data_IF_306050952748
#
_entry.id   IF_306050952748
#
_cell.length_a   1.000
_cell.length_b   1.000
_cell.length_c   1.000
_cell.angle_alpha   90.00
_cell.angle_beta   90.00
_cell.angle_gamma   90.00
#
_symmetry.space_group_name_H-M   'P 1'
#
loop_
_entity.id
_entity.type
_entity.pdbx_description
1 polymer ?
#
# COMPACT_ATOMS: atom_id res chain seq x y z
N UNK A 1 10.07 -3.77 7.36
CA UNK A 1 11.10 -4.63 7.35
C UNK A 1 10.82 -5.99 6.27
N UNK A 2 11.69 -6.28 5.61
CA UNK A 2 11.46 -7.56 4.67
C UNK A 2 11.08 -8.74 5.11
N UNK A 3 10.48 -9.98 5.98
CA UNK A 3 10.34 -10.88 6.25
C UNK A 3 11.74 -11.92 5.33
N UNK A 4 11.93 -13.29 6.07
CA UNK A 4 13.20 -13.99 5.65
C UNK A 4 12.38 -14.55 4.53
N UNK A 5 11.21 -14.74 4.19
CA UNK A 5 10.85 -15.63 2.68
C UNK A 5 10.77 -14.41 1.76
N UNK A 6 10.49 -13.13 2.00
CA UNK A 6 10.72 -12.02 1.28
C UNK A 6 11.81 -11.85 0.42
N UNK A 7 12.58 -11.89 1.66
CA UNK A 7 14.48 -12.03 0.96
C UNK A 7 14.45 -13.01 0.12
N UNK A 8 14.19 -14.16 0.34
CA UNK A 8 14.27 -14.93 -0.61
C UNK A 8 14.00 -15.09 -1.51
N UNK A 9 12.40 -14.72 -1.98
CA UNK A 9 11.43 -14.64 -2.84
C UNK A 9 12.56 -13.32 -4.20
N UNK A 10 12.68 -12.41 -3.19
CA UNK A 10 13.41 -11.00 -4.39
C UNK A 10 14.95 -11.84 -4.60
N UNK A 11 15.38 -12.15 -3.55
CA UNK A 11 16.96 -12.87 -4.59
C UNK A 11 16.97 -13.34 -5.40
N UNK A 12 15.98 -14.78 -5.64
CA UNK A 12 15.40 -15.34 -6.75
C UNK A 12 14.97 -15.15 -7.77
N UNK A 13 14.49 -13.48 -7.80
CA UNK A 13 14.73 -12.39 -8.89
C UNK A 13 15.81 -12.44 -9.42
N UNK A 14 16.60 -11.37 -8.72
CA UNK A 14 17.45 -10.98 -8.68
C UNK A 14 18.92 -12.49 -9.39
N UNK A 15 18.75 -13.67 -8.70
CA UNK A 15 19.67 -15.10 -9.10
C UNK A 15 19.65 -15.20 -10.43
N UNK A 16 18.22 -15.46 -11.10
CA UNK A 16 18.03 -15.47 -12.00
C UNK A 16 17.93 -14.42 -13.40
N UNK A 17 17.89 -12.86 -12.61
CA UNK A 17 18.66 -12.06 -13.74
C UNK A 17 20.04 -11.57 -14.06
N UNK A 18 21.05 -12.69 -12.62
CA UNK A 18 22.49 -12.73 -12.99
C UNK A 18 22.74 -13.30 -14.72
N UNK A 19 21.80 -14.22 -15.25
CA UNK A 19 21.96 -14.49 -16.26
C UNK A 19 21.92 -13.21 -17.72
N UNK A 20 21.36 -12.45 -17.33
CA UNK A 20 21.43 -11.44 -17.89
C UNK A 20 23.14 -10.48 -18.51
N UNK A 21 23.75 -10.72 -17.54
CA UNK A 21 25.21 -10.48 -17.39
C UNK A 21 26.71 -11.32 -18.27
N UNK A 22 27.69 -10.90 -18.36
CA UNK A 22 28.82 -11.52 -18.51
C UNK A 22 28.65 -12.68 -17.01
N UNK A 23 29.21 -13.85 -17.51
CA UNK A 23 29.56 -14.53 -15.96
C UNK A 23 30.89 -13.90 -15.17
N UNK A 24 31.59 -13.23 -16.40
CA UNK A 24 32.15 -11.69 -15.61
C UNK A 24 31.83 -11.48 -14.40
N UNK A 25 31.05 -10.48 -15.02
CA UNK A 25 29.98 -9.10 -14.31
C UNK A 25 29.40 -9.82 -13.41
N UNK A 26 28.68 -10.67 -13.31
CA UNK A 26 27.70 -11.64 -12.35
C UNK A 26 28.42 -12.16 -11.19
N UNK A 27 29.76 -12.64 -11.31
CA UNK A 27 30.80 -13.09 -9.98
C UNK A 27 31.11 -11.52 -9.40
N UNK A 28 31.23 -10.84 -10.14
CA UNK A 28 31.81 -9.14 -10.30
C UNK A 28 30.69 -8.42 -9.18
N UNK A 29 29.67 -8.62 -9.34
CA UNK A 29 28.63 -8.29 -8.59
C UNK A 29 27.94 -9.09 -7.82
N UNK A 30 27.98 -10.28 -7.55
CA UNK A 30 27.66 -11.39 -6.30
C UNK A 30 28.79 -11.08 -5.25
N UNK A 31 30.07 -10.91 -5.69
CA UNK A 31 31.07 -10.28 -4.28
C UNK A 31 31.24 -9.33 -4.03
N UNK A 32 30.50 -8.10 -5.08
CA UNK A 32 30.55 -6.96 -4.61
C UNK A 32 29.60 -6.88 -3.55
N UNK A 33 27.97 -7.93 -3.44
CA UNK A 33 27.15 -8.09 -2.39
C UNK A 33 27.46 -8.86 -1.15
N UNK A 34 29.03 -9.29 -0.92
CA UNK A 34 29.33 -9.94 -0.04
C UNK A 34 29.52 -11.59 0.11
N UNK A 35 28.83 -11.74 -0.89
CA UNK A 35 28.36 -12.99 -0.91
C UNK A 35 29.65 -14.15 -1.89
N UNK A 36 30.56 -14.59 -0.59
CA UNK A 36 32.15 -15.18 -0.77
C UNK A 36 32.12 -16.59 -1.13
N UNK A 37 32.86 -17.24 -1.28
CA UNK A 37 32.91 -18.92 -1.10
C UNK A 37 31.82 -19.53 -2.03
N UNK A 38 31.73 -18.71 -3.00
CA UNK A 38 30.98 -19.37 -4.32
C UNK A 38 32.04 -20.75 -5.26
N UNK A 39 32.15 -21.63 -4.72
CA UNK A 39 32.75 -22.72 -5.63
C UNK A 39 32.12 -23.26 -6.45
N UNK A 40 32.69 -22.79 -8.03
CA UNK A 40 31.45 -22.97 -8.98
C UNK A 40 33.17 -22.88 -9.93
N UNK A 41 33.03 -23.84 -10.86
CA UNK A 41 33.85 -23.41 -12.43
C UNK A 41 33.24 -22.47 -13.10
N UNK A 42 34.51 -21.61 -13.57
CA UNK A 42 34.63 -20.53 -14.29
C UNK A 42 33.87 -20.35 -15.29
N UNK A 43 33.60 -21.51 -16.03
CA UNK A 43 33.04 -21.53 -17.41
C UNK A 43 31.62 -21.85 -17.13
N UNK A 44 30.73 -22.01 -15.86
CA UNK A 44 29.53 -23.10 -16.20
C UNK A 44 28.61 -21.91 -15.46
N UNK A 45 26.97 -21.95 -15.99
CA UNK A 45 26.21 -20.86 -15.52
C UNK A 45 25.17 -21.74 -14.10
N UNK A 46 25.19 -23.38 -14.16
CA UNK A 46 23.75 -23.51 -13.39
C UNK A 46 24.97 -23.90 -12.09
N UNK A 47 26.28 -24.38 -12.37
CA UNK A 47 26.78 -24.85 -10.92
C UNK A 47 27.74 -23.17 -10.16
N UNK A 48 27.64 -22.44 -11.05
CA UNK A 48 27.60 -20.68 -10.22
C UNK A 48 26.22 -20.38 -9.79
N UNK A 49 25.32 -20.45 -10.10
CA UNK A 49 24.14 -19.99 -9.58
C UNK A 49 23.81 -21.10 -8.39
N UNK A 50 23.56 -21.91 -8.37
CA UNK A 50 23.56 -22.68 -7.45
C UNK A 50 24.56 -22.52 -5.71
N UNK A 51 25.90 -22.17 -6.52
CA UNK A 51 26.52 -21.81 -5.56
C UNK A 51 26.23 -20.46 -4.84
N UNK A 52 26.01 -19.54 -5.81
CA UNK A 52 25.76 -18.34 -5.11
C UNK A 52 24.36 -18.44 -4.51
N UNK A 53 23.15 -18.81 -4.79
CA UNK A 53 22.10 -19.66 -3.84
C UNK A 53 22.29 -19.95 -2.32
N UNK A 54 23.41 -21.18 -2.70
CA UNK A 54 24.21 -21.92 -1.09
C UNK A 54 24.48 -20.61 -0.81
N UNK A 55 25.53 -19.79 -1.10
CA UNK A 55 26.52 -19.12 -0.70
C UNK A 55 25.26 -17.66 0.64
N UNK A 56 24.51 -17.82 -0.17
CA UNK A 56 23.49 -16.62 0.12
C UNK A 56 22.66 -16.77 1.63
N UNK A 57 22.57 -18.19 1.54
CA UNK A 57 21.53 -18.74 2.80
C UNK A 57 22.49 -19.09 3.62
N UNK A 58 24.17 -19.44 3.64
CA UNK A 58 25.00 -18.76 4.57
C UNK A 58 25.01 -17.68 5.50
N UNK A 59 24.08 -16.94 4.88
CA UNK A 59 24.62 -15.46 5.37
C UNK A 59 23.88 -15.15 6.57
N UNK A 60 24.41 -14.41 7.42
CA UNK A 60 23.29 -13.94 8.24
C UNK A 60 22.35 -13.48 8.42
N UNK A 61 21.05 -13.08 8.85
CA UNK A 61 19.99 -12.22 8.46
C UNK A 61 20.40 -11.39 7.61
N UNK A 62 20.46 -10.13 8.96
CA UNK A 62 21.01 -8.91 8.61
C UNK A 62 22.26 -8.87 7.34
N UNK A 63 22.95 -9.67 7.49
CA UNK A 63 24.16 -9.54 5.60
C UNK A 63 23.54 -10.17 4.14
N UNK A 64 22.31 -11.43 4.83
CA UNK A 64 21.39 -11.05 3.23
C UNK A 64 20.64 -9.60 3.09
N UNK A 65 20.27 -9.08 3.79
CA UNK A 65 19.52 -7.89 3.21
C UNK A 65 20.35 -7.11 2.89
N UNK A 66 21.78 -6.86 3.23
CA UNK A 66 22.69 -6.04 2.81
C UNK A 66 22.69 -6.29 1.32
N UNK A 67 23.24 -8.07 0.98
CA UNK A 67 23.51 -8.80 -0.43
C UNK A 67 22.69 -8.36 -0.61
N UNK A 68 21.04 -8.75 -0.86
CA UNK A 68 20.01 -8.36 -1.56
C UNK A 68 19.97 -6.93 -2.05
N UNK A 69 20.23 -6.11 -1.59
CA UNK A 69 20.24 -4.38 -2.32
C UNK A 69 21.37 -3.79 -2.73
N UNK A 70 22.32 -4.46 -2.26
CA UNK A 70 23.63 -4.28 -3.53
C UNK A 70 23.76 -4.92 -4.85
N UNK A 71 22.70 -6.19 -4.47
CA UNK A 71 22.33 -6.79 -5.92
C UNK A 71 21.36 -6.09 -6.71
N UNK A 72 20.32 -5.66 -6.11
CA UNK A 72 19.54 -4.59 -6.25
C UNK A 72 20.16 -3.70 -7.20
N UNK A 73 20.81 -2.90 -6.73
CA UNK A 73 21.39 -1.68 -6.98
C UNK A 73 21.70 -1.45 -8.46
N UNK A 74 22.84 -2.90 -8.86
CA UNK A 74 23.35 -3.63 -9.71
C UNK A 74 22.17 -3.49 -11.15
N UNK A 75 20.84 -3.91 -10.36
CA UNK A 75 19.84 -3.73 -11.84
C UNK A 75 18.77 -2.62 -11.42
N UNK A 76 19.42 -1.31 -10.98
CA UNK A 76 18.35 -0.40 -10.88
C UNK A 76 17.94 0.09 -12.16
N UNK A 77 18.43 -0.36 -13.00
CA UNK A 77 18.20 0.40 -14.66
C UNK A 77 16.80 -0.54 -14.98
N UNK A 78 17.04 -1.66 -15.12
CA UNK A 78 16.49 -3.12 -15.66
C UNK A 78 15.33 -3.02 -15.70
N UNK A 79 13.87 -2.31 -16.87
CA UNK A 79 12.87 -2.21 -16.33
C UNK A 79 12.23 -3.57 -15.95
N UNK A 80 12.68 -4.80 -17.14
CA UNK A 80 12.42 -6.13 -16.31
C UNK A 80 12.73 -6.72 -15.00
N UNK A 81 13.62 -5.99 -14.17
CA UNK A 81 13.92 -6.40 -12.83
C UNK A 81 12.81 -5.57 -12.19
N UNK A 82 12.45 -4.34 -12.47
CA UNK A 82 11.34 -3.32 -11.78
C UNK A 82 9.91 -4.22 -11.91
N UNK A 83 9.89 -4.94 -13.65
CA UNK A 83 8.44 -5.39 -12.77
C UNK A 83 8.32 -6.93 -12.89
N UNK A 84 9.39 -7.41 -12.25
CA UNK A 84 9.45 -8.80 -11.91
C UNK A 84 9.44 -8.31 -9.90
N UNK A 85 10.20 -7.64 -9.35
CA UNK A 85 9.87 -7.00 -8.14
C UNK A 85 8.16 -6.26 -7.62
N UNK A 86 7.74 -5.92 -8.68
CA UNK A 86 6.58 -5.52 -8.89
C UNK A 86 5.58 -6.29 -8.92
N UNK A 87 5.42 -7.46 -9.51
CA UNK A 87 5.12 -8.77 -9.49
C UNK A 87 4.99 -9.05 -8.00
N UNK A 88 5.95 -9.64 -7.44
CA UNK A 88 6.31 -9.61 -5.96
C UNK A 88 5.73 -8.83 -5.30
N UNK A 89 5.22 -7.83 -5.00
CA UNK A 89 4.67 -6.45 -4.64
C UNK A 89 5.61 -5.70 -4.41
N UNK A 90 7.04 -5.72 -4.63
CA UNK A 90 7.86 -4.60 -4.37
C UNK A 90 8.03 -3.64 -5.32
N UNK A 91 8.93 -2.35 -4.77
CA UNK A 91 9.78 -1.63 -6.08
C UNK A 91 11.06 -1.36 -5.21
N UNK A 92 12.29 -1.08 -5.96
CA UNK A 92 13.20 -1.27 -5.58
C UNK A 92 13.76 0.90 -5.81
N UNK A 93 13.46 1.13 -4.53
CA UNK A 93 14.11 2.54 -5.08
C UNK A 93 14.95 3.21 -3.94
N UNK A 94 15.70 4.29 -4.24
CA UNK A 94 17.00 4.57 -3.03
C UNK A 94 17.43 3.85 -1.85
N UNK A 95 17.94 2.59 -2.70
CA UNK A 95 18.70 1.94 -1.63
C UNK A 95 17.65 0.67 -0.87
N UNK A 96 16.01 0.67 -1.35
CA UNK A 96 15.18 0.32 -0.13
C UNK A 96 14.04 -0.52 -0.86
N UNK A 97 13.93 -1.60 -0.81
CA UNK A 97 12.18 -2.08 -1.07
C UNK A 97 11.37 -1.43 -0.61
N UNK A 98 10.55 -1.05 -1.70
CA UNK A 98 8.97 -0.33 -0.93
C UNK A 98 7.92 -1.30 -1.48
N UNK A 99 6.68 -1.99 -0.33
CA UNK A 99 5.62 -2.43 -1.33
C UNK A 99 5.18 -1.66 -2.27
N UNK A 100 4.51 -2.31 -3.50
CA UNK A 100 4.38 -1.68 -4.40
C UNK A 100 2.36 -2.09 -3.87
N UNK A 101 1.78 -1.21 -3.15
CA UNK A 101 0.57 -0.37 -3.56
C UNK A 101 -0.86 -1.82 -3.92
N UNK A 102 -0.39 -3.28 -3.08
CA UNK A 102 -1.71 -3.37 -2.50
C UNK A 102 -1.89 -2.30 -1.11
N UNK A 103 -2.90 -2.07 -0.61
CA UNK A 103 -2.90 -1.42 0.66
C UNK A 103 -1.77 -1.65 1.60
N UNK A 104 -1.61 -0.80 1.81
CA UNK A 104 0.07 -0.94 2.79
C UNK A 104 -0.09 -1.49 3.48
N UNK A 105 0.37 -2.89 4.10
CA UNK A 105 0.04 -3.41 4.97
C UNK A 105 -0.14 -2.91 6.29
N UNK A 106 0.91 -1.60 6.25
CA UNK A 106 0.99 -1.02 7.23
C UNK A 106 -0.58 0.13 7.52
N UNK A 107 -0.64 0.75 6.74
CA UNK A 107 -2.33 1.02 6.40
C UNK A 107 -3.57 0.43 6.93
N UNK A 108 -3.19 -0.75 6.61
CA UNK A 108 -4.32 -1.83 7.14
C UNK A 108 -4.26 -1.97 8.66
N UNK A 109 -3.56 -1.62 9.27
CA UNK A 109 -3.16 -1.63 10.88
C UNK A 109 -4.25 -0.43 11.11
N UNK A 110 -4.39 0.21 10.39
CA UNK A 110 -5.29 1.59 11.52
C UNK A 110 -6.75 1.96 10.31
N UNK A 111 -7.39 0.80 9.81
CA UNK A 111 -8.58 0.87 9.41
C UNK A 111 -9.08 -0.95 9.67
N UNK A 112 -10.92 -0.54 9.73
CA UNK A 112 -11.39 -1.70 10.01
C UNK A 112 -11.15 -2.62 9.01
N UNK A 113 -11.95 -3.83 9.41
CA UNK A 113 -11.16 -5.11 8.41
C UNK A 113 -12.38 -5.31 6.98
N UNK A 114 -13.11 -4.49 7.14
CA UNK A 114 -14.18 -4.49 6.11
C UNK A 114 -13.44 -3.77 4.83
N UNK A 115 -13.26 -2.14 5.00
CA UNK A 115 -13.02 -1.13 4.27
C UNK A 115 -11.66 -1.80 3.77
N UNK A 116 -10.61 -2.00 4.58
CA UNK A 116 -9.42 -2.46 4.30
C UNK A 116 -8.97 -3.59 2.64
N UNK A 117 -9.71 -4.85 3.11
CA UNK A 117 -10.52 -5.58 2.02
C UNK A 117 -10.67 -4.64 0.61
N UNK A 118 -11.56 -4.17 0.85
CA UNK A 118 -12.06 -3.16 -0.41
C UNK A 118 -11.29 -2.27 -1.22
N UNK A 119 -10.48 -1.43 -0.23
CA UNK A 119 -9.47 -0.49 -0.44
C UNK A 119 -8.28 -0.87 -1.39
N UNK A 120 -8.04 -2.54 -0.69
CA UNK A 120 -6.77 -3.17 -0.99
C UNK A 120 -7.53 -4.03 -2.63
N UNK A 121 -8.71 -4.41 -2.68
CA UNK A 121 -9.09 -4.66 -4.26
C UNK A 121 -9.68 -3.00 -5.53
N UNK A 122 -9.72 -2.10 -4.51
CA UNK A 122 -9.43 -0.95 -5.69
C UNK A 122 -8.24 -0.49 -5.96
N UNK A 123 -7.42 -0.61 -4.90
CA UNK A 123 -5.68 -0.49 -5.52
C UNK A 123 -5.23 -1.49 -6.39
N UNK A 124 -5.39 -3.36 -6.47
CA UNK A 124 -5.55 -3.84 -7.21
C UNK A 124 -6.08 -3.35 -8.95
N UNK A 125 -7.50 -3.33 -8.78
CA UNK A 125 -8.00 -2.27 -9.83
C UNK A 125 -6.98 -1.01 -10.61
N UNK A 126 -6.86 -0.35 -10.21
CA UNK A 126 -5.93 0.91 -10.77
C UNK A 126 -4.61 0.35 -10.88
N UNK A 127 -4.18 -0.85 -10.13
CA UNK A 127 -2.73 -1.09 -11.11
C UNK A 127 -2.86 -1.68 -12.29
N UNK A 128 -4.24 -2.82 -12.42
CA UNK A 128 -4.33 -3.47 -13.54
C UNK A 128 -5.25 -2.33 -14.51
N UNK A 129 -5.04 -1.16 -14.46
CA UNK A 129 -5.70 -0.31 -15.47
C UNK A 129 -7.31 -0.33 -15.76
N UNK A 130 -7.51 -0.50 -14.31
CA UNK A 130 -9.27 -0.48 -14.20
C UNK A 130 -9.06 0.42 -12.95
N UNK A 131 -9.43 1.81 -13.85
CA UNK A 131 -9.71 3.17 -12.89
C UNK A 131 -10.97 3.29 -12.40
N UNK A 132 -12.02 3.35 -13.60
CA UNK A 132 -13.33 3.03 -13.05
C UNK A 132 -13.87 2.20 -12.15
N UNK A 133 -13.22 0.99 -12.32
CA UNK A 133 -13.67 -0.04 -11.10
C UNK A 133 -12.61 0.24 -9.37
N UNK A 134 -11.73 1.04 -9.62
CA UNK A 134 -11.25 1.33 -8.36
C UNK A 134 -11.66 2.63 -8.20
N UNK A 135 -12.50 3.20 -8.33
CA UNK A 135 -13.41 4.26 -7.96
C UNK A 135 -14.44 3.68 -7.50
N UNK A 136 -15.06 2.60 -7.88
CA UNK A 136 -16.27 2.35 -7.86
C UNK A 136 -15.80 1.26 -6.33
N UNK A 137 -14.52 0.60 -6.00
CA UNK A 137 -14.59 -0.14 -5.11
C UNK A 137 -13.75 0.65 -3.74
N UNK A 138 -13.24 1.55 -4.07
CA UNK A 138 -12.96 2.76 -3.17
C UNK A 138 -14.25 3.35 -2.43
N UNK A 139 -15.16 3.86 -3.16
CA UNK A 139 -16.52 3.92 -2.11
C UNK A 139 -17.23 3.23 -1.92
N UNK A 140 -17.46 1.76 -2.29
CA UNK A 140 -17.63 0.52 -1.95
C UNK A 140 -17.02 0.46 -0.23
N UNK A 141 -15.48 0.68 0.12
CA UNK A 141 -15.03 0.47 1.19
C UNK A 141 -15.77 1.44 2.41
N UNK A 142 -15.97 2.88 1.70
CA UNK A 142 -16.81 3.24 3.01
C UNK A 142 -18.23 3.08 2.86
N UNK A 143 -18.90 2.90 2.38
CA UNK A 143 -20.09 2.37 2.32
C UNK A 143 -20.91 1.08 3.10
N UNK A 144 -19.77 0.24 2.55
CA UNK A 144 -19.83 -0.80 3.32
C UNK A 144 -19.66 -0.93 4.70
N UNK A 145 -18.40 0.03 5.51
CA UNK A 145 -17.68 0.68 6.23
C UNK A 145 -19.01 1.04 7.34
N UNK A 146 -20.12 2.48 6.60
CA UNK A 146 -21.25 3.04 7.12
C UNK A 146 -22.78 2.36 7.36
N UNK A 147 -23.09 1.12 6.49
CA UNK A 147 -23.73 -0.18 6.48
C UNK A 147 -23.64 -0.67 7.83
N UNK A 148 -22.54 -1.25 8.28
CA UNK A 148 -22.28 -1.85 9.60
C UNK A 148 -22.03 -0.94 10.72
N UNK A 149 -21.58 0.48 10.53
CA UNK A 149 -22.05 1.15 12.22
C UNK A 149 -22.85 1.62 12.18
N UNK A 150 -23.89 1.47 10.66
CA UNK A 150 -25.45 2.19 11.16
C UNK A 150 -26.45 1.04 11.58
N UNK A 151 -25.65 -0.32 11.39
CA UNK A 151 -26.34 -1.35 12.26
C UNK A 151 -26.23 -1.69 13.40
N UNK A 152 -24.52 -1.68 13.49
CA UNK A 152 -24.39 -2.06 15.29
C UNK A 152 -24.85 -0.75 16.01
N UNK A 153 -24.47 0.51 15.22
CA UNK A 153 -24.95 1.39 16.35
C UNK A 153 -26.08 1.52 16.06
N UNK A 154 -27.55 1.48 15.83
CA UNK A 154 -28.81 1.58 15.47
C UNK A 154 -29.01 3.50 15.20
N UNK A 155 -27.74 3.91 14.16
CA UNK A 155 -27.96 5.13 13.96
C UNK A 155 -29.06 5.65 12.67
N UNK A 156 -29.95 4.04 11.88
CA UNK A 156 -31.03 4.63 11.64
C UNK A 156 -31.02 3.53 10.41
N UNK A 157 -31.60 3.96 9.04
CA UNK A 157 -31.21 3.66 7.20
C UNK A 157 -29.88 4.39 6.71
N UNK A 158 -28.92 3.58 6.24
CA UNK A 158 -28.07 4.54 5.55
C UNK A 158 -28.38 4.30 4.10
N UNK A 159 -29.43 3.88 3.51
CA UNK A 159 -29.87 3.63 1.98
C UNK A 159 -29.92 4.84 1.82
N UNK A 160 -30.78 5.71 2.63
CA UNK A 160 -31.99 6.89 2.17
C UNK A 160 -31.12 7.94 2.18
N UNK A 161 -29.62 8.08 2.76
CA UNK A 161 -28.84 9.15 3.14
C UNK A 161 -27.44 9.65 2.49
N UNK A 162 -27.35 10.71 1.47
CA UNK A 162 -26.57 10.89 1.40
C UNK A 162 -25.24 10.70 1.34
N UNK A 163 -23.80 10.11 0.60
CA UNK A 163 -23.16 9.68 0.88
C UNK A 163 -21.96 10.29 2.06
N UNK A 164 -22.02 12.04 1.67
CA UNK A 164 -20.88 12.44 2.88
C UNK A 164 -22.58 12.89 3.92
N UNK A 165 -23.65 12.67 4.13
CA UNK A 165 -24.14 12.71 5.16
C UNK A 165 -23.93 11.59 5.58
N UNK A 166 -24.20 10.17 5.13
CA UNK A 166 -23.99 9.21 5.81
C UNK A 166 -22.64 9.08 7.12
N UNK A 167 -21.49 9.47 6.56
CA UNK A 167 -19.94 9.51 7.28
C UNK A 167 -20.12 10.79 8.30
N UNK A 168 -20.53 11.85 8.36
CA UNK A 168 -21.09 13.15 8.71
C UNK A 168 -21.97 12.43 10.24
N UNK A 169 -22.96 11.85 9.69
CA UNK A 169 -23.64 11.38 10.81
C UNK A 169 -23.54 10.36 11.82
N UNK A 170 -22.71 8.95 11.21
CA UNK A 170 -21.56 8.08 11.73
C UNK A 170 -20.28 8.74 13.03
N UNK A 171 -20.00 9.68 12.60
CA UNK A 171 -18.87 10.52 13.16
C UNK A 171 -19.28 11.18 13.98
N UNK A 172 -20.28 11.74 14.14
CA UNK A 172 -21.27 13.04 14.77
C UNK A 172 -21.29 11.36 15.76
N UNK A 173 -22.55 10.59 15.96
CA UNK A 173 -23.33 9.93 16.58
C UNK A 173 -21.99 8.90 17.51
N UNK A 174 -21.13 9.01 16.73
CA UNK A 174 -19.63 7.81 17.82
C UNK A 174 -18.87 8.64 18.24
N UNK A 175 -19.05 10.01 18.36
CA UNK A 175 -18.26 10.92 18.96
C UNK A 175 -16.84 11.47 18.51
N UNK A 176 -16.51 10.89 17.40
CA UNK A 176 -15.36 10.77 16.82
C UNK A 176 -14.61 11.98 16.67
N UNK A 177 -14.84 13.18 16.71
CA UNK A 177 -14.25 14.63 16.87
C UNK A 177 -14.20 14.98 18.31
N UNK A 178 -14.78 14.37 19.03
CA UNK A 178 -14.86 14.42 20.16
C UNK A 178 -13.31 14.06 21.13
N UNK A 179 -13.59 12.51 20.38
CA UNK A 179 -12.60 11.92 21.16
C UNK A 179 -11.19 12.53 20.69
N UNK A 180 -11.08 12.54 19.66
CA UNK A 180 -9.62 13.61 19.02
C UNK A 180 -9.72 14.81 19.39
N UNK A 181 -10.69 15.52 20.04
CA UNK A 181 -10.02 16.78 20.65
C UNK A 181 -9.64 16.22 22.48
N UNK A 182 -10.06 15.10 22.81
CA UNK A 182 -9.60 14.72 23.98
C UNK A 182 -8.49 14.05 24.02
N UNK A 183 -8.12 13.80 23.04
CA UNK A 183 -6.65 12.49 22.88
C UNK A 183 -5.28 13.66 22.97
N UNK A 184 -5.85 14.44 21.62
CA UNK A 184 -4.81 15.88 21.85
C UNK A 184 -4.92 16.69 22.39
N UNK A 185 -5.77 16.95 23.47
CA UNK A 185 -5.86 17.63 24.98
C UNK A 185 -4.53 17.07 25.96
N UNK A 186 -5.15 15.35 26.08
CA UNK A 186 -4.33 14.97 26.55
C UNK A 186 -2.89 14.56 26.77
N UNK A 187 -2.35 14.61 25.34
CA UNK A 187 -1.01 15.04 25.17
C UNK A 187 -0.37 16.61 25.22
N UNK A 188 -1.78 17.28 26.13
CA UNK A 188 -0.92 18.55 26.81
C UNK A 188 -0.76 19.78 25.69
N UNK A 189 -1.86 19.63 24.12
CA UNK A 189 -1.99 20.36 23.13
C UNK A 189 -2.87 21.23 23.91
N UNK A 190 -2.39 22.62 23.70
CA UNK A 190 -3.78 23.79 23.94
C UNK A 190 -5.21 23.87 23.38
N UNK A 191 -6.27 23.79 24.12
CA UNK A 191 -7.62 23.94 23.85
C UNK A 191 -8.22 24.31 22.26
N UNK A 192 -7.60 25.95 22.50
CA UNK A 192 -8.12 26.40 21.16
C UNK A 192 -7.51 26.13 19.66
N UNK A 193 -6.22 25.01 20.05
CA UNK A 193 -5.27 24.70 18.95
C UNK A 193 -6.12 23.21 18.48
N UNK A 194 -6.60 22.59 19.46
CA UNK A 194 -7.01 21.26 19.49
C UNK A 194 -8.20 21.37 18.82
N UNK A 195 -9.42 22.13 19.48
CA UNK A 195 -10.62 23.09 18.40
C UNK A 195 -10.32 23.32 17.18
N UNK A 196 -9.18 23.87 16.96
CA UNK A 196 -8.66 24.41 15.43
C UNK A 196 -8.65 22.86 14.50
N UNK A 197 -7.96 22.07 14.98
CA UNK A 197 -7.29 21.10 14.26
C UNK A 197 -8.83 19.99 14.04
N UNK A 198 -9.69 20.10 15.21
CA UNK A 198 -10.86 19.25 14.86
C UNK A 198 -11.65 20.03 13.96
N UNK A 199 -11.90 20.66 14.00
CA UNK A 199 -12.87 21.62 13.12
C UNK A 199 -11.95 21.21 11.41
N UNK A 200 -10.94 21.70 11.19
CA UNK A 200 -10.33 21.09 10.22
C UNK A 200 -10.74 20.15 9.61
N UNK A 201 -10.50 18.76 10.29
CA UNK A 201 -10.53 17.41 10.26
C UNK A 201 -11.62 17.12 9.98
N UNK A 202 -12.66 18.07 10.49
CA UNK A 202 -14.42 18.16 10.38
C UNK A 202 -14.63 18.37 9.17
N UNK A 203 -14.26 18.93 8.47
CA UNK A 203 -13.82 19.98 7.23
C UNK A 203 -13.56 19.19 5.88
N UNK A 204 -12.48 19.06 6.18
CA UNK A 204 -11.84 17.90 5.09
C UNK A 204 -12.28 16.81 5.01
N UNK A 205 -12.63 16.01 6.10
CA UNK A 205 -13.87 14.35 6.27
C UNK A 205 -15.26 15.17 5.02
N UNK A 206 -15.85 16.13 5.38
CA UNK A 206 -16.87 16.35 4.33
C UNK A 206 -16.64 16.49 3.26
N UNK A 207 -15.10 17.37 3.28
CA UNK A 207 -15.10 17.46 1.46
C UNK A 207 -14.58 16.24 0.67
N UNK A 208 -13.71 15.57 1.34
CA UNK A 208 -13.44 14.17 1.14
C UNK A 208 -14.58 13.29 0.28
N UNK A 209 -15.54 13.16 1.56
CA UNK A 209 -17.07 12.60 1.42
C UNK A 209 -17.73 13.20 -0.03
N UNK A 210 -17.62 14.36 -0.33
CA UNK A 210 -18.10 14.93 -1.39
C UNK A 210 -17.51 14.76 -2.15
N UNK A 211 -16.22 14.77 -2.48
CA UNK A 211 -15.53 14.21 -3.73
C UNK A 211 -15.54 12.65 -3.87
N UNK A 212 -15.72 12.12 -3.14
CA UNK A 212 -15.55 10.57 -3.70
C UNK A 212 -17.58 10.88 -4.35
N UNK A 213 -18.66 11.32 -3.55
CA UNK A 213 -19.55 10.93 -4.35
C UNK A 213 -19.86 11.62 -5.48
N UNK A 214 -19.23 12.53 -5.71
CA UNK A 214 -19.08 13.24 -7.53
C UNK A 214 -18.45 12.44 -8.24
N UNK A 215 -16.88 11.92 -8.04
CA UNK A 215 -15.77 11.05 -8.53
C UNK A 215 -17.04 9.71 -8.96
N UNK A 216 -17.70 8.95 -7.92
CA UNK A 216 -18.81 7.59 -8.38
C UNK A 216 -19.25 8.08 -9.21
N UNK A 217 -20.40 9.09 -9.35
CA UNK A 217 -21.83 9.86 -10.26
C UNK A 217 -20.77 9.77 -11.61
N UNK A 218 -19.61 10.37 -11.51
CA UNK A 218 -19.09 11.48 -12.54
C UNK A 218 -18.30 10.02 -13.30
N UNK A 219 -17.16 9.26 -12.94
CA UNK A 219 -16.60 8.65 -13.62
C UNK A 219 -16.41 6.85 -13.00
N UNK A 220 -17.31 6.90 -11.57
CA UNK A 220 -17.21 5.45 -11.08
C UNK A 220 -18.06 4.23 -11.48
N UNK A 221 -19.43 4.67 -12.38
CA UNK A 221 -20.31 4.04 -13.13
C UNK A 221 -20.03 3.09 -14.54
N UNK A 222 -20.67 1.88 -14.62
CA UNK A 222 -20.21 1.81 -16.07
C UNK A 222 -21.57 2.62 -16.88
N UNK A 223 -22.21 3.29 -15.90
CA UNK A 223 -23.01 4.66 -16.97
C UNK A 223 -22.59 6.18 -16.75
N UNK A 224 -21.12 6.40 -16.42
CA UNK A 224 -20.47 7.11 -16.00
C UNK A 224 -20.43 8.39 -16.57
N UNK A 225 -20.50 9.64 -16.59
CA UNK A 225 -20.40 10.39 -17.98
C UNK A 225 -19.35 10.86 -18.52
N UNK A 226 -17.96 10.57 -17.91
CA UNK A 226 -16.86 10.62 -18.30
C UNK A 226 -15.54 9.70 -18.13
N UNK A 227 -14.82 9.52 -18.53
CA UNK A 227 -13.62 8.29 -18.54
C UNK A 227 -13.13 8.87 -17.12
N UNK A 228 -12.62 7.52 -16.49
CA UNK A 228 -11.91 7.37 -15.05
C UNK A 228 -10.46 8.11 -15.03
N UNK A 229 -10.14 9.02 -14.35
CA UNK A 229 -8.70 9.28 -14.62
C UNK A 229 -7.86 8.54 -13.44
N UNK A 230 -7.30 8.25 -14.07
CA UNK A 230 -5.68 7.81 -12.99
C UNK A 230 -5.75 8.05 -11.75
N UNK A 231 -5.38 9.25 -11.82
CA UNK A 231 -5.24 10.26 -10.41
C UNK A 231 -6.11 10.37 -9.39
N UNK A 232 -7.27 10.55 -10.09
CA UNK A 232 -8.65 10.84 -9.35
C UNK A 232 -9.16 9.15 -8.65
N UNK A 233 -8.74 8.05 -9.25
CA UNK A 233 -8.73 7.06 -8.99
C UNK A 233 -8.15 6.61 -7.83
N UNK A 234 -6.63 6.78 -8.06
CA UNK A 234 -5.55 7.25 -6.74
C UNK A 234 -6.40 7.82 -5.35
N UNK A 235 -6.74 9.39 -6.04
CA UNK A 235 -7.05 10.19 -4.47
C UNK A 235 -8.26 9.82 -3.88
N UNK A 236 -9.62 8.95 -4.79
CA UNK A 236 -10.13 8.54 -4.23
C UNK A 236 -9.95 7.14 -3.04
N UNK A 237 -8.70 6.67 -3.67
CA UNK A 237 -8.61 5.24 -2.12
C UNK A 237 -8.16 5.76 -1.18
N UNK A 238 -7.25 6.96 -1.35
CA UNK A 238 -7.40 7.84 -0.49
C UNK A 238 -7.69 8.42 0.20
N UNK A 239 -8.60 8.93 -0.14
CA UNK A 239 -9.49 9.64 0.64
C UNK A 239 -10.62 9.11 1.34
N UNK A 240 -10.86 7.24 1.30
CA UNK A 240 -11.80 6.93 1.38
C UNK A 240 -11.27 6.00 2.29
N UNK A 241 -9.66 5.99 2.21
CA UNK A 241 -8.60 5.06 3.58
C UNK A 241 -8.59 6.25 4.70
N UNK A 242 -8.73 7.75 4.54
CA UNK A 242 -8.26 8.99 5.34
C UNK A 242 -9.95 8.65 5.86
N UNK A 243 -10.97 8.58 5.63
CA UNK A 243 -12.30 8.53 6.07
C UNK A 243 -12.49 6.87 6.60
N UNK A 244 -12.14 5.80 6.16
CA UNK A 244 -12.77 4.65 7.07
C UNK A 244 -11.29 4.75 8.31
N UNK A 245 -10.47 4.98 8.78
CA UNK A 245 -9.41 5.28 9.63
C UNK A 245 -9.86 5.96 10.44
N UNK A 246 -10.95 7.16 10.04
CA UNK A 246 -11.60 7.84 11.87
C UNK A 246 -12.22 6.55 12.25
N UNK A 247 -12.59 5.49 12.07
CA UNK A 247 -13.57 4.76 12.59
C UNK A 247 -12.76 3.09 12.69
N UNK A 248 -11.54 3.08 13.02
CA UNK A 248 -11.10 2.17 13.75
C UNK A 248 -11.26 1.99 14.83
N UNK A 249 -11.14 0.36 15.08
CA UNK A 249 -11.77 0.13 16.67
C UNK A 249 -13.21 0.51 16.80
N UNK A 250 -13.71 0.94 16.10
CA UNK A 250 -15.28 1.35 15.97
C UNK A 250 -16.49 0.55 15.84
#
# INVERSE_FOLDING_TARGET
>A
MLSEEEVGRLFGVLLAELRSLSLTNARAAVAAAGITGVNAPKQYWDPFLAGVEQAFYRLEPGARLTALRILADHFSDSERVRELFTQHGYEYVDGAFVPVALLDRREALFLPSSPASELAKAMKRLVGGDETGAITAACGAVDTLMQELYAAHSIGDPAHVAFAAKVNTAAKHLGVFDDMKAELMAIGMAEADAEAIVSEAKNATNHAAQMLQILRRTMGDVHGSKPALRRAAYDAIKWASAISGLFDNR
#
